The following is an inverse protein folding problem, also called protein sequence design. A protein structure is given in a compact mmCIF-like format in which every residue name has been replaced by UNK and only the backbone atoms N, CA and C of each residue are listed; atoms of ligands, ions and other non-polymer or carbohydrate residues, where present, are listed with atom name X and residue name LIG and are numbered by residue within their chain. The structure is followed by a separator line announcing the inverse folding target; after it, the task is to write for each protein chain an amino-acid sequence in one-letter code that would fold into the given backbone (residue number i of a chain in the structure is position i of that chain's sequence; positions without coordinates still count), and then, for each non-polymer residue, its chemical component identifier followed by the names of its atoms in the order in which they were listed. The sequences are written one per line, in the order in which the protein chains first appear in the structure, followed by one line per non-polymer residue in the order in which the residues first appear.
data_IF_375280413372
#
_entry.id   IF_375280413372
#
_cell.length_a   1.000
_cell.length_b   1.000
_cell.length_c   1.000
_cell.angle_alpha   90.00
_cell.angle_beta   90.00
_cell.angle_gamma   90.00
#
_symmetry.space_group_name_H-M   'P 1'
#
loop_
_entity.id
_entity.type
_entity.pdbx_description
1 polymer ?
#
# COMPACT_ATOMS: atom_id res chain seq x y z
N UNK A 1 8.78 -8.00 10.21
CA UNK A 1 8.08 -7.59 8.88
C UNK A 1 6.63 -8.07 8.82
N UNK A 2 6.02 -7.05 9.27
CA UNK A 2 4.47 -7.46 9.10
C UNK A 2 4.62 -7.28 7.24
N UNK A 3 4.00 -8.28 6.75
CA UNK A 3 3.67 -8.39 5.27
C UNK A 3 2.05 -8.26 5.14
N UNK A 4 1.54 -7.61 3.97
CA UNK A 4 0.22 -7.59 3.73
C UNK A 4 -0.04 -7.11 2.02
N UNK A 5 -0.77 -7.46 1.21
CA UNK A 5 -1.01 -7.75 0.03
C UNK A 5 -1.74 -5.76 -0.34
N UNK A 6 -1.72 -5.05 -1.57
CA UNK A 6 -1.97 -4.03 -1.47
C UNK A 6 -3.84 -4.52 -1.96
N UNK A 7 -4.55 -4.16 -1.14
CA UNK A 7 -6.10 -4.12 -1.81
C UNK A 7 -6.40 -3.68 -2.69
N UNK A 8 -6.32 -1.94 -2.83
CA UNK A 8 -6.19 -1.21 -3.73
C UNK A 8 -5.24 0.25 -3.79
N UNK A 9 -4.79 0.80 -5.02
CA UNK A 9 -3.73 1.93 -4.60
C UNK A 9 -4.33 2.38 -5.98
N UNK A 10 -4.03 3.94 -5.64
CA UNK A 10 -4.90 4.98 -6.55
C UNK A 10 -3.36 5.90 -6.62
N UNK A 11 -2.71 5.38 -8.16
CA UNK A 11 -1.65 6.28 -8.46
C UNK A 11 -1.77 7.78 -8.64
N UNK A 12 -3.10 8.16 -9.13
CA UNK A 12 -3.32 9.49 -9.45
C UNK A 12 -3.84 10.33 -8.16
N UNK A 13 -4.43 9.65 -7.85
CA UNK A 13 -5.22 10.08 -6.14
C UNK A 13 -3.63 10.52 -5.16
N UNK A 14 -2.73 9.71 -5.39
CA UNK A 14 -1.32 9.20 -4.54
C UNK A 14 -1.77 8.76 -2.85
N UNK A 15 -2.80 7.83 -3.02
CA UNK A 15 -3.39 7.14 -1.87
C UNK A 15 -3.76 5.80 -1.93
N UNK A 16 -3.64 4.55 -0.98
CA UNK A 16 -3.96 3.43 -1.16
C UNK A 16 -4.84 2.94 0.08
N UNK A 17 -4.60 1.61 0.18
CA UNK A 17 -4.82 0.56 1.72
C UNK A 17 -4.58 -0.85 1.12
N UNK A 18 -3.94 -1.51 2.10
CA UNK A 18 -3.40 -2.27 2.29
C UNK A 18 -4.05 -3.63 3.29
N UNK A 19 -3.96 -4.71 3.02
CA UNK A 19 -4.99 -5.50 3.98
C UNK A 19 -3.79 -6.25 4.15
N UNK A 20 -3.53 -6.47 5.44
CA UNK A 20 -2.19 -7.00 6.28
C UNK A 20 -2.79 -8.09 6.21
N UNK A 21 -1.83 -9.81 6.27
CA UNK A 21 -2.12 -10.68 5.99
C UNK A 21 -2.92 -11.39 7.59
N UNK A 22 -2.19 -10.83 8.57
CA UNK A 22 -2.71 -11.50 10.03
C UNK A 22 -3.98 -11.18 9.88
N UNK A 23 -5.08 -10.75 8.47
CA UNK A 23 -6.62 -10.46 8.94
C UNK A 23 -6.88 -8.94 9.13
N UNK A 24 -5.59 -8.16 9.85
CA UNK A 24 -6.02 -7.15 10.62
C UNK A 24 -6.85 -5.89 9.67
N UNK A 25 -6.96 -4.84 10.88
CA UNK A 25 -7.64 -4.07 9.84
C UNK A 25 -6.59 -3.44 8.84
N UNK A 26 -7.61 -2.48 7.65
CA UNK A 26 -6.50 -2.18 6.38
C UNK A 26 -5.86 -0.99 6.59
N UNK A 27 -5.10 -1.43 6.47
CA UNK A 27 -3.85 -0.39 6.77
C UNK A 27 -3.50 1.19 5.34
N UNK A 28 -3.97 2.77 6.18
CA UNK A 28 -3.59 3.50 4.96
C UNK A 28 -2.52 3.54 4.54
N UNK A 29 -1.93 3.71 3.04
CA UNK A 29 -0.51 4.14 2.50
C UNK A 29 -0.67 5.16 1.47
N UNK A 30 0.14 6.12 1.77
CA UNK A 30 0.50 7.62 1.29
C UNK A 30 1.65 7.11 0.39
N UNK A 31 1.22 8.17 -0.80
CA UNK A 31 2.63 7.77 -2.17
C UNK A 31 3.57 7.98 -1.57
N UNK A 32 3.78 8.92 -0.77
CA UNK A 32 5.94 9.25 -0.05
C UNK A 32 5.92 8.52 1.09
N UNK A 33 4.95 7.78 1.42
CA UNK A 33 5.94 6.26 1.92
C UNK A 33 6.39 5.68 1.11
N UNK A 34 5.64 5.03 0.03
CA UNK A 34 5.97 4.33 -1.37
C UNK A 34 7.23 4.88 -2.05
N UNK A 35 7.18 6.43 -1.72
CA UNK A 35 8.42 6.64 -2.68
C UNK A 35 9.46 6.79 -2.22
N UNK A 36 9.47 6.94 -0.61
CA UNK A 36 9.94 6.83 0.51
C UNK A 36 11.04 5.50 0.41
N UNK A 37 10.51 4.23 -0.19
CA UNK A 37 10.79 2.96 0.07
C UNK A 37 11.26 2.77 -1.59
N UNK A 38 11.54 4.07 -2.06
CA UNK A 38 12.25 4.09 -3.86
C UNK A 38 10.99 3.32 -4.38
N UNK A 39 9.99 3.14 -4.00
CA UNK A 39 9.34 2.77 -5.22
C UNK A 39 8.35 3.63 -5.57
N UNK A 40 8.23 3.80 -6.95
CA UNK A 40 7.65 4.99 -7.78
C UNK A 40 5.89 4.67 -7.89
N UNK A 41 5.39 3.88 -7.38
CA UNK A 41 3.94 3.50 -7.02
C UNK A 41 4.06 2.00 -6.59
N UNK A 42 2.51 1.70 -6.57
CA UNK A 42 1.95 0.41 -5.88
C UNK A 42 1.10 -0.72 -6.76
N UNK A 43 1.27 -1.46 -7.11
CA UNK A 43 0.25 -2.07 -8.10
C UNK A 43 -0.22 -3.09 -6.97
N UNK A 44 -1.85 -3.22 -7.53
CA UNK A 44 -2.93 -3.97 -7.18
C UNK A 44 -2.23 -5.74 -7.05
N UNK A 45 -2.28 -6.93 -5.56
CA UNK A 45 -1.91 -7.49 -5.30
C UNK A 45 -0.34 -7.74 -5.01
N UNK A 46 0.62 -6.50 -5.22
CA UNK A 46 1.89 -6.59 -4.34
C UNK A 46 1.74 -6.58 -2.99
#
# INVERSE_FOLDING_TARGET
MTRGTVKWFNATKGFGFIQPDNGGKDAFVHISAVERAGLSGLREGE
#
